data_IF_619510464184
#
_entry.id   IF_619510464184
#
_cell.length_a   1.000
_cell.length_b   1.000
_cell.length_c   1.000
_cell.angle_alpha   90.00
_cell.angle_beta   90.00
_cell.angle_gamma   90.00
#
_symmetry.space_group_name_H-M   'P 1'
#
loop_
_entity.id
_entity.type
_entity.pdbx_description
1 polymer ?
#
# COMPACT_ATOMS: atom_id res chain seq x y z
N UNK A 1 15.57 -45.66 0.49
CA UNK A 1 16.29 -44.41 1.57
C UNK A 1 17.97 -44.90 1.43
N UNK A 2 18.16 -43.56 0.73
CA UNK A 2 19.17 -43.26 0.38
C UNK A 2 19.80 -42.00 0.88
N UNK A 3 20.32 -41.71 2.00
CA UNK A 3 20.63 -40.30 2.96
C UNK A 3 21.65 -39.88 1.68
N UNK A 4 21.81 -38.54 1.32
CA UNK A 4 22.36 -37.88 0.84
C UNK A 4 22.60 -36.12 1.05
N UNK A 5 23.60 -35.67 1.90
CA UNK A 5 23.70 -34.21 2.93
C UNK A 5 24.59 -33.72 2.05
N UNK A 6 23.47 -32.49 1.16
CA UNK A 6 24.03 -31.31 1.00
C UNK A 6 22.68 -30.42 0.56
N UNK A 7 22.62 -29.39 0.44
CA UNK A 7 21.83 -28.98 0.35
C UNK A 7 21.48 -28.24 -1.33
N UNK A 8 21.33 -29.25 -2.18
CA UNK A 8 20.79 -28.85 -3.17
C UNK A 8 19.55 -28.08 -4.07
N UNK A 9 19.44 -27.30 -4.06
CA UNK A 9 18.78 -26.22 -4.61
C UNK A 9 17.69 -27.14 -5.83
N UNK A 10 16.50 -28.41 -5.67
CA UNK A 10 16.34 -28.64 -6.59
C UNK A 10 14.40 -27.16 -6.98
N UNK A 11 15.31 -26.80 -7.78
CA UNK A 11 14.64 -25.51 -9.01
C UNK A 11 13.67 -26.58 -9.56
N UNK A 12 12.52 -26.30 -9.01
CA UNK A 12 11.02 -27.06 -10.57
C UNK A 12 11.17 -26.21 -11.54
N UNK A 13 11.24 -26.60 -12.77
CA UNK A 13 11.08 -26.21 -13.78
C UNK A 13 10.57 -25.39 -14.07
N UNK A 14 9.00 -25.49 -13.70
CA UNK A 14 8.35 -24.08 -13.83
C UNK A 14 8.97 -22.50 -12.96
N UNK A 15 10.06 -23.17 -12.11
CA UNK A 15 10.21 -21.75 -12.11
C UNK A 15 11.32 -21.59 -12.28
N UNK A 16 12.60 -22.45 -13.03
CA UNK A 16 13.26 -21.64 -14.02
C UNK A 16 12.16 -21.03 -15.59
N UNK A 17 11.34 -21.23 -15.67
CA UNK A 17 10.79 -20.69 -16.63
C UNK A 17 10.22 -19.70 -16.25
N UNK A 18 9.62 -19.49 -15.35
CA UNK A 18 9.62 -18.19 -14.67
C UNK A 18 10.50 -17.10 -14.37
N UNK A 19 11.52 -18.01 -14.13
CA UNK A 19 13.33 -16.30 -14.46
C UNK A 19 13.06 -16.45 -15.82
N UNK A 20 13.20 -17.16 -16.91
CA UNK A 20 13.56 -16.59 -18.43
C UNK A 20 12.67 -15.81 -18.70
N UNK A 21 11.17 -16.08 -18.41
CA UNK A 21 10.11 -15.20 -18.63
C UNK A 21 10.26 -13.70 -17.84
N UNK A 22 10.60 -13.57 -16.69
CA UNK A 22 11.60 -12.21 -16.40
C UNK A 22 12.26 -11.51 -17.21
N UNK A 23 13.39 -12.65 -17.49
CA UNK A 23 14.68 -11.92 -17.70
C UNK A 23 14.26 -11.49 -19.62
N UNK A 24 13.60 -12.28 -20.08
CA UNK A 24 12.96 -12.10 -21.37
C UNK A 24 11.99 -10.61 -21.23
N UNK A 25 11.14 -10.44 -20.19
CA UNK A 25 10.53 -9.03 -20.25
C UNK A 25 11.61 -7.88 -19.66
N UNK A 26 12.38 -8.06 -18.46
CA UNK A 26 13.45 -7.10 -18.19
C UNK A 26 14.47 -6.88 -19.13
N UNK A 27 14.96 -7.30 -19.93
CA UNK A 27 15.73 -7.29 -21.36
C UNK A 27 14.98 -6.23 -22.07
N UNK A 28 13.55 -6.67 -22.85
CA UNK A 28 12.94 -5.92 -23.34
C UNK A 28 11.91 -4.66 -22.91
N UNK A 29 12.46 -4.43 -21.50
CA UNK A 29 11.74 -3.61 -20.76
C UNK A 29 10.60 -3.28 -20.85
N UNK A 30 9.81 -3.72 -21.22
CA UNK A 30 8.16 -4.14 -21.60
C UNK A 30 7.13 -5.01 -20.99
N UNK A 31 6.13 -4.52 -19.70
CA UNK A 31 5.61 -5.39 -19.30
C UNK A 31 4.80 -6.49 -20.38
N UNK A 32 4.69 -7.82 -19.59
CA UNK A 32 3.85 -8.74 -20.45
C UNK A 32 3.06 -9.13 -19.63
N UNK A 33 1.34 -9.34 -20.32
CA UNK A 33 0.60 -9.64 -19.37
C UNK A 33 0.21 -11.30 -19.49
N UNK A 34 -0.12 -11.49 -18.30
CA UNK A 34 -0.12 -13.26 -18.25
C UNK A 34 -1.38 -13.73 -18.65
N UNK A 35 -1.60 -15.06 -19.30
CA UNK A 35 -2.95 -15.50 -20.02
C UNK A 35 -3.34 -15.98 -18.57
N UNK A 36 -4.68 -15.59 -18.94
CA UNK A 36 -6.32 -15.69 -17.93
C UNK A 36 -7.23 -14.89 -17.86
N UNK A 37 -8.13 -14.85 -16.77
CA UNK A 37 -8.86 -13.89 -16.71
C UNK A 37 -8.66 -13.16 -15.21
N UNK A 38 -8.76 -12.00 -15.43
CA UNK A 38 -8.00 -11.45 -14.18
C UNK A 38 -9.21 -10.10 -13.89
N UNK A 39 -9.69 -10.34 -12.98
CA UNK A 39 -11.01 -9.11 -12.52
C UNK A 39 -9.74 -8.12 -12.92
N UNK A 40 -10.24 -6.77 -13.28
CA UNK A 40 -10.06 -5.68 -13.60
C UNK A 40 -9.52 -5.12 -12.72
N UNK A 41 -8.58 -3.76 -12.04
CA UNK A 41 -8.32 -3.14 -11.21
C UNK A 41 -9.83 -1.69 -11.54
N UNK A 42 -10.33 -1.76 -10.71
CA UNK A 42 -11.65 -0.67 -10.24
C UNK A 42 -11.21 0.78 -10.98
N UNK A 43 -11.90 1.30 -11.48
CA UNK A 43 -11.32 2.55 -12.53
C UNK A 43 -11.52 3.61 -10.88
N UNK A 44 -12.69 3.16 -9.97
CA UNK A 44 -12.95 4.09 -8.64
C UNK A 44 -12.39 3.17 -6.96
N UNK A 45 -11.65 3.87 -6.53
CA UNK A 45 -11.54 2.88 -5.13
C UNK A 45 -10.84 3.94 -4.13
N UNK A 46 -10.46 3.56 -3.39
CA UNK A 46 -9.63 4.19 -2.19
C UNK A 46 -9.04 3.65 -1.92
N UNK A 47 -7.77 4.20 -2.32
CA UNK A 47 -6.36 4.22 -1.84
C UNK A 47 -5.71 4.35 -0.38
N UNK A 48 -5.15 3.38 0.04
CA UNK A 48 -4.83 3.80 1.33
C UNK A 48 -3.70 2.83 1.86
N UNK A 49 -2.22 3.57 2.48
CA UNK A 49 -1.10 2.99 2.91
C UNK A 49 -1.05 3.31 4.36
N UNK A 50 -0.67 2.76 5.18
CA UNK A 50 -0.61 2.72 6.50
C UNK A 50 0.75 2.46 7.30
N UNK A 51 1.14 3.16 8.02
CA UNK A 51 2.40 2.56 8.97
C UNK A 51 1.96 1.99 10.05
N UNK A 52 2.51 1.58 10.43
CA UNK A 52 2.41 0.17 11.95
C UNK A 52 3.06 -0.62 12.50
N UNK A 53 2.81 -0.70 13.64
CA UNK A 53 3.88 -2.04 14.19
C UNK A 53 2.69 -3.18 14.59
N UNK A 54 3.31 -4.15 14.24
CA UNK A 54 2.64 -5.47 14.16
C UNK A 54 3.63 -6.59 15.40
N UNK A 55 3.35 -6.77 16.40
CA UNK A 55 3.72 -7.88 17.43
C UNK A 55 2.92 -9.07 17.13
N UNK A 56 3.37 -10.08 18.03
CA UNK A 56 2.54 -11.65 18.45
C UNK A 56 0.72 -11.12 18.32
N UNK A 57 1.04 -10.24 19.38
CA UNK A 57 -0.37 -10.25 20.31
C UNK A 57 -0.73 -8.85 20.23
N UNK A 58 -0.55 -7.75 19.66
CA UNK A 58 -0.58 -6.26 19.60
C UNK A 58 -0.84 -5.97 18.02
N UNK A 59 -1.62 -4.85 17.51
CA UNK A 59 -1.27 -4.27 16.69
C UNK A 59 -1.41 -2.73 17.09
N UNK A 60 -0.61 -2.15 16.27
CA UNK A 60 -0.93 -0.52 16.34
C UNK A 60 -0.95 -0.01 14.90
N UNK A 61 -1.73 1.40 14.59
CA UNK A 61 -1.27 2.05 13.44
C UNK A 61 -1.17 3.31 13.95
N UNK A 62 -0.28 3.74 13.78
CA UNK A 62 0.50 5.31 14.08
C UNK A 62 0.21 6.30 12.73
N UNK A 63 0.09 6.28 11.71
CA UNK A 63 -0.36 6.83 10.31
C UNK A 63 -0.51 6.41 9.67
N UNK A 64 -1.99 6.76 9.02
CA UNK A 64 -2.40 6.12 7.85
C UNK A 64 -2.92 7.39 6.55
N UNK A 65 -2.94 7.31 5.45
CA UNK A 65 -3.26 8.21 4.10
C UNK A 65 -3.97 7.36 3.50
N UNK A 66 -5.56 7.75 3.49
CA UNK A 66 -6.87 7.70 2.29
C UNK A 66 -7.05 8.62 1.43
N UNK A 67 -7.28 8.05 0.01
CA UNK A 67 -8.17 8.66 -0.76
C UNK A 67 -8.63 8.33 -1.68
N UNK A 68 -10.09 8.76 -1.81
CA UNK A 68 -11.11 8.32 -2.79
C UNK A 68 -10.11 8.78 -4.60
N UNK A 69 -10.43 7.93 -5.33
CA UNK A 69 -10.11 8.22 -6.32
C UNK A 69 -11.68 7.88 -7.56
N UNK A 70 -11.01 8.60 -8.85
CA UNK A 70 -12.05 8.20 -9.88
C UNK A 70 -13.77 8.64 -9.58
N UNK A 71 -13.96 9.58 -8.55
CA UNK A 71 -15.17 9.99 -7.85
C UNK A 71 -15.28 11.70 -8.59
N UNK A 72 -16.64 12.19 -8.12
CA UNK A 72 -16.73 13.64 -8.53
C UNK A 72 -15.92 14.70 -7.33
N UNK A 73 -15.80 14.04 -6.21
CA UNK A 73 -15.52 14.85 -4.98
C UNK A 73 -14.41 13.74 -4.49
N UNK A 74 -13.47 13.76 -4.86
CA UNK A 74 -11.85 13.10 -4.22
C UNK A 74 -11.71 13.82 -3.28
N UNK A 75 -11.54 13.54 -2.47
CA UNK A 75 -10.52 13.43 -0.97
C UNK A 75 -9.51 12.68 -0.35
N UNK A 76 -8.78 13.42 0.32
CA UNK A 76 -7.56 12.72 0.64
C UNK A 76 -7.61 13.09 2.35
N UNK A 77 -7.50 11.74 3.41
CA UNK A 77 -7.59 11.86 4.67
C UNK A 77 -5.70 11.79 5.14
N UNK A 78 -5.01 12.56 5.88
CA UNK A 78 -3.94 11.60 6.21
C UNK A 78 -3.96 12.25 8.05
N UNK A 79 -3.85 10.96 8.86
CA UNK A 79 -3.59 11.34 10.38
C UNK A 79 -2.77 10.33 10.83
N UNK A 80 -2.08 11.33 11.53
CA UNK A 80 -1.00 10.80 12.62
C UNK A 80 -1.69 10.95 13.77
N UNK A 81 -1.69 9.55 14.86
CA UNK A 81 -1.91 8.91 15.44
C UNK A 81 -0.88 8.55 16.98
N UNK A 82 -0.58 9.01 18.16
CA UNK A 82 0.25 8.76 19.16
C UNK A 82 -0.64 7.17 19.88
N UNK A 83 0.19 6.66 20.48
CA UNK A 83 -0.56 5.35 20.87
C UNK A 83 -1.44 5.26 21.89
N UNK A 84 -1.74 6.86 22.45
CA UNK A 84 -3.23 6.81 23.24
C UNK A 84 -4.53 7.03 22.34
N UNK A 85 -4.33 7.93 20.75
CA UNK A 85 -5.23 8.28 20.05
C UNK A 85 -5.90 7.16 19.22
N UNK A 86 -5.23 5.34 19.00
CA UNK A 86 -5.92 4.66 18.43
C UNK A 86 -7.19 4.41 17.86
N UNK A 87 -7.87 5.12 18.84
CA UNK A 87 -9.29 4.71 18.58
C UNK A 87 -9.96 5.19 17.80
N UNK A 88 -9.83 6.94 18.04
CA UNK A 88 -9.36 8.18 17.39
C UNK A 88 -9.25 7.97 15.71
N UNK A 89 -8.10 7.38 15.53
CA UNK A 89 -7.31 7.06 14.10
C UNK A 89 -8.59 6.08 13.68
N UNK A 90 -8.71 5.15 14.21
CA UNK A 90 -9.87 4.12 13.65
C UNK A 90 -11.24 4.65 13.36
N UNK A 91 -11.64 5.91 13.92
CA UNK A 91 -13.08 5.82 13.74
C UNK A 91 -13.18 7.21 12.76
N UNK A 92 -11.48 7.96 12.54
CA UNK A 92 -11.81 8.47 11.42
C UNK A 92 -11.67 8.12 10.21
N UNK A 93 -10.75 6.79 9.92
CA UNK A 93 -10.67 6.01 8.85
C UNK A 93 -12.21 5.80 8.26
N UNK A 94 -13.19 5.35 9.46
CA UNK A 94 -14.19 4.30 9.65
C UNK A 94 -14.94 5.61 8.97
N UNK A 95 -15.15 6.84 9.29
CA UNK A 95 -15.82 7.98 8.44
C UNK A 95 -15.54 8.06 7.24
N UNK A 96 -14.19 8.21 6.95
CA UNK A 96 -14.10 8.41 5.80
C UNK A 96 -14.64 7.33 4.71
N UNK A 97 -14.51 6.49 4.84
CA UNK A 97 -14.97 5.02 4.36
C UNK A 97 -16.35 5.19 4.07
N UNK A 98 -17.46 5.80 5.50
CA UNK A 98 -18.50 5.52 5.05
C UNK A 98 -18.83 6.88 4.23
N UNK A 99 -18.26 7.93 4.04
CA UNK A 99 -18.40 8.38 3.20
C UNK A 99 -18.45 8.24 1.34
N UNK A 100 -17.96 7.43 1.15
CA UNK A 100 -17.70 6.50 0.00
C UNK A 100 -18.09 4.49 0.13
N UNK A 101 -19.28 4.37 0.45
CA UNK A 101 -19.47 2.81 1.05
C UNK A 101 -19.25 1.77 -0.52
N UNK A 102 -19.22 2.65 -1.42
CA UNK A 102 -19.63 1.74 -2.81
C UNK A 102 -17.64 1.28 -3.42
N UNK A 103 -17.12 2.28 -2.67
CA UNK A 103 -15.87 1.72 -3.24
C UNK A 103 -14.89 1.00 -2.24
N UNK A 104 -14.12 0.36 -3.47
CA UNK A 104 -12.99 -0.87 -2.79
C UNK A 104 -12.12 -0.15 -2.61
N UNK A 105 -11.52 -0.51 -1.28
CA UNK A 105 -10.03 -0.38 -0.71
C UNK A 105 -9.03 -1.31 -1.25
N UNK A 106 -7.79 -0.51 -1.92
CA UNK A 106 -7.14 -0.62 -2.58
C UNK A 106 -5.46 -0.25 -2.35
N UNK A 107 -4.69 -1.49 -1.46
CA UNK A 107 -3.52 -1.34 -0.94
C UNK A 107 -2.69 -1.92 -1.66
N UNK A 108 -1.24 -1.87 -1.90
CA UNK A 108 -0.27 -2.41 -2.16
C UNK A 108 0.10 -4.11 -1.86
N UNK A 109 -0.47 -4.21 -0.38
CA UNK A 109 -0.20 -5.18 0.07
C UNK A 109 -1.43 -5.71 0.77
N UNK A 110 -1.49 -7.10 1.03
CA UNK A 110 -2.38 -7.63 2.47
C UNK A 110 -1.91 -7.26 3.90
N UNK A 111 -0.66 -6.63 4.11
CA UNK A 111 -0.10 -6.91 5.61
C UNK A 111 -0.86 -5.63 6.02
N UNK A 112 -1.60 -4.60 5.26
CA UNK A 112 -2.09 -3.16 5.97
C UNK A 112 -3.07 -3.70 6.47
N UNK A 113 -3.97 -4.22 5.80
CA UNK A 113 -5.72 -4.80 6.20
C UNK A 113 -5.56 -5.83 7.11
N UNK A 114 -4.75 -6.66 7.32
CA UNK A 114 -4.38 -7.60 8.41
C UNK A 114 -4.18 -6.94 9.83
N UNK A 115 -3.30 -6.09 9.67
CA UNK A 115 -2.94 -5.02 10.88
C UNK A 115 -4.05 -4.33 11.62
N UNK A 116 -4.97 -3.33 10.50
CA UNK A 116 -6.07 -3.00 10.62
C UNK A 116 -6.87 -3.89 11.04
N UNK A 117 -7.39 -5.46 10.92
CA UNK A 117 -8.29 -6.20 11.37
C UNK A 117 -7.84 -6.35 12.74
N UNK A 118 -6.49 -6.20 13.19
CA UNK A 118 -6.00 -6.98 14.24
C UNK A 118 -6.44 -5.63 15.35
N UNK A 119 -5.83 -4.32 15.24
CA UNK A 119 -6.37 -3.16 15.80
C UNK A 119 -7.73 -2.97 15.76
N UNK A 120 -8.31 -2.94 15.00
CA UNK A 120 -9.96 -2.81 15.96
C UNK A 120 -10.45 -3.64 16.21
N UNK A 121 -10.02 -5.46 16.27
CA UNK A 121 -10.64 -6.02 17.55
C UNK A 121 -10.23 -5.96 18.78
N UNK A 122 -9.08 -5.31 18.74
CA UNK A 122 -8.50 -5.09 20.05
C UNK A 122 -8.45 -3.85 20.61
N UNK A 123 -9.13 -3.15 20.04
CA UNK A 123 -9.81 -1.40 20.64
C UNK A 123 -11.32 -1.49 20.94
N UNK A 124 -11.95 -3.05 20.71
CA UNK A 124 -13.39 -3.00 20.95
C UNK A 124 -14.04 -1.78 20.24
N UNK A 125 -14.07 -1.74 18.99
CA UNK A 125 -14.73 -0.60 18.38
C UNK A 125 -15.49 -0.82 17.58
N UNK A 126 -16.87 -1.18 18.13
CA UNK A 126 -17.83 -1.70 17.36
C UNK A 126 -18.57 -0.98 16.09
N UNK A 127 -17.30 -1.06 15.28
CA UNK A 127 -17.80 -0.25 13.86
C UNK A 127 -17.72 -1.10 13.26
N UNK A 128 -18.80 -1.86 12.34
CA UNK A 128 -19.47 -2.50 11.28
C UNK A 128 -18.60 -2.24 10.34
N UNK A 129 -18.30 -0.70 9.75
CA UNK A 129 -17.86 -0.16 8.96
C UNK A 129 -16.07 -0.97 8.46
N UNK A 130 -15.66 -1.14 10.03
CA UNK A 130 -13.89 -1.43 9.65
C UNK A 130 -14.60 -3.13 9.32
N UNK A 131 -14.83 -3.71 10.08
CA UNK A 131 -15.61 -5.07 10.28
C UNK A 131 -16.16 -5.52 8.63
N UNK A 132 -16.58 -4.77 8.32
CA UNK A 132 -17.29 -4.72 6.71
C UNK A 132 -15.53 -4.45 5.64
N UNK A 133 -15.41 -3.31 6.37
CA UNK A 133 -13.74 -3.51 5.26
C UNK A 133 -13.00 -5.03 5.64
N UNK A 134 -13.08 -5.69 6.30
CA UNK A 134 -12.43 -6.98 6.49
C UNK A 134 -13.38 -8.22 5.79
N UNK A 135 -14.41 -8.07 6.11
CA UNK A 135 -14.97 -9.37 5.96
C UNK A 135 -15.89 -9.10 4.93
N UNK A 136 -16.52 -7.98 4.14
CA UNK A 136 -17.22 -7.92 3.00
C UNK A 136 -16.81 -7.01 2.38
N UNK A 137 -16.34 -5.84 2.35
CA UNK A 137 -15.79 -4.89 0.93
C UNK A 137 -14.65 -5.65 0.12
N UNK A 138 -14.92 -5.17 -0.87
CA UNK A 138 -13.78 -5.97 -2.11
C UNK A 138 -12.48 -5.28 -1.97
N UNK A 139 -11.90 -5.99 -0.97
CA UNK A 139 -10.26 -5.33 -1.09
C UNK A 139 -9.42 -5.40 -1.85
N UNK A 140 -9.16 -5.14 -2.71
CA UNK A 140 -7.86 -5.06 -3.89
C UNK A 140 -6.13 -5.15 -3.43
N UNK A 141 -5.79 -6.47 -2.98
CA UNK A 141 -4.45 -6.16 -3.21
C UNK A 141 -3.43 -6.29 -4.53
N UNK A 142 -3.15 -5.01 -4.52
CA UNK A 142 -2.39 -4.72 -5.94
C UNK A 142 -1.16 -5.84 -6.54
N UNK A 143 -0.26 -5.73 -5.35
CA UNK A 143 0.69 -6.77 -5.41
C UNK A 143 0.32 -8.54 -6.04
N UNK A 144 -0.24 -9.03 -5.41
CA UNK A 144 -1.15 -9.95 -5.48
C UNK A 144 -2.34 -10.03 -7.09
N UNK A 145 -2.53 -8.87 -7.46
CA UNK A 145 -3.02 -8.93 -8.87
C UNK A 145 -2.12 -8.71 -9.77
N UNK A 146 -0.81 -8.15 -8.85
CA UNK A 146 0.57 -7.95 -10.24
C UNK A 146 0.91 -9.20 -10.52
N UNK A 147 1.10 -9.82 -9.55
CA UNK A 147 1.95 -11.45 -9.65
C UNK A 147 1.00 -11.99 -10.31
N UNK A 148 -0.27 -12.26 -10.26
CA UNK A 148 -1.39 -12.77 -10.93
C UNK A 148 -1.46 -12.76 -12.58
N UNK A 149 -1.34 -11.28 -12.64
CA UNK A 149 -2.18 -10.34 -13.94
C UNK A 149 -0.81 -10.55 -14.78
N UNK A 150 0.38 -10.05 -14.19
CA UNK A 150 1.70 -9.72 -15.19
C UNK A 150 2.93 -10.04 -15.01
N UNK A 151 3.93 -9.86 -15.66
CA UNK A 151 5.54 -10.32 -15.25
C UNK A 151 5.92 -8.74 -15.52
N UNK A 152 6.46 -7.92 -14.34
CA UNK A 152 7.12 -6.29 -15.04
C UNK A 152 8.46 -6.33 -15.32
N UNK A 153 9.85 -5.85 -15.66
CA UNK A 153 11.13 -5.80 -15.98
C UNK A 153 11.11 -5.00 -14.38
N UNK A 154 11.08 -5.34 -13.74
CA UNK A 154 11.67 -4.67 -12.31
C UNK A 154 12.36 -5.75 -11.40
N UNK A 155 13.09 -5.23 -10.93
CA UNK A 155 13.92 -6.51 -10.17
C UNK A 155 13.38 -7.27 -8.61
N UNK A 156 12.40 -6.17 -8.45
CA UNK A 156 11.67 -6.40 -7.67
C UNK A 156 10.19 -6.00 -7.21
N UNK A 157 9.28 -6.52 -7.00
CA UNK A 157 7.95 -5.94 -6.77
C UNK A 157 7.20 -5.38 -5.29
N UNK A 158 8.20 -3.94 -4.86
CA UNK A 158 7.91 -3.36 -4.08
C UNK A 158 7.45 -2.35 -4.84
N UNK A 159 6.66 -1.49 -3.79
CA UNK A 159 5.70 -0.04 -5.03
C UNK A 159 6.48 0.86 -5.13
N UNK A 160 7.93 1.37 -4.42
CA UNK A 160 8.68 2.31 -4.66
C UNK A 160 9.61 1.68 -6.17
N UNK A 161 9.88 0.83 -6.08
CA UNK A 161 10.55 -0.16 -7.53
C UNK A 161 9.25 0.33 -8.78
N UNK A 162 8.60 -0.26 -8.53
CA UNK A 162 7.56 -0.07 -9.82
C UNK A 162 6.86 0.82 -9.91
N UNK A 163 7.30 2.24 -8.80
CA UNK A 163 6.75 3.20 -9.36
C UNK A 163 7.62 4.03 -10.24
N UNK A 164 9.24 3.99 -9.77
CA UNK A 164 10.39 4.22 -10.36
C UNK A 164 10.20 3.51 -12.24
N UNK A 165 10.07 2.67 -11.92
CA UNK A 165 9.94 2.21 -13.25
C UNK A 165 9.22 2.45 -14.77
N UNK A 166 7.82 2.86 -13.88
CA UNK A 166 6.90 3.78 -14.80
C UNK A 166 6.84 5.74 -14.68
N UNK A 167 8.14 5.56 -14.27
CA UNK A 167 8.76 7.37 -14.06
C UNK A 167 7.97 8.14 -13.19
N UNK A 168 7.24 7.41 -11.89
CA UNK A 168 6.44 8.17 -10.93
C UNK A 168 7.34 8.62 -9.98
N UNK A 169 7.07 10.11 -9.65
CA UNK A 169 8.03 10.40 -8.95
C UNK A 169 7.63 10.71 -7.31
N UNK A 170 8.84 9.79 -7.02
CA UNK A 170 8.74 9.77 -5.27
C UNK A 170 9.78 10.33 -4.28
N UNK A 171 8.84 11.45 -3.89
CA UNK A 171 9.51 12.33 -2.51
C UNK A 171 9.99 12.23 -1.49
N UNK A 172 10.13 10.95 -1.43
CA UNK A 172 10.69 10.27 0.38
C UNK A 172 11.13 8.90 -0.60
N UNK A 173 12.45 8.77 -1.52
CA UNK A 173 12.93 7.59 -2.13
C UNK A 173 13.70 7.06 -1.22
N UNK A 174 13.97 7.84 0.32
CA UNK A 174 15.26 7.12 1.35
C UNK A 174 14.20 6.63 2.51
N UNK A 175 13.01 6.55 2.34
CA UNK A 175 11.99 6.07 3.20
C UNK A 175 11.67 4.67 2.76
N UNK A 176 11.28 3.79 3.95
CA UNK A 176 10.78 2.32 3.66
C UNK A 176 10.02 2.08 5.54
N UNK A 177 9.52 1.01 5.20
CA UNK A 177 8.62 0.54 6.17
C UNK A 177 9.41 0.35 7.78
N UNK A 178 10.90 -0.05 7.31
CA UNK A 178 12.17 -0.15 8.10
C UNK A 178 13.03 1.32 9.07
N UNK A 179 12.72 2.30 8.14
CA UNK A 179 12.78 3.57 8.38
C UNK A 179 11.69 4.10 9.07
N UNK A 180 11.17 3.81 8.72
CA UNK A 180 9.49 4.26 9.50
C UNK A 180 9.66 3.97 10.84
N UNK A 181 9.44 2.66 10.90
CA UNK A 181 9.44 2.09 12.28
C UNK A 181 10.46 3.02 13.21
N UNK A 182 11.81 3.25 12.71
CA UNK A 182 12.89 3.49 13.31
C UNK A 182 12.63 5.19 13.34
N UNK A 183 11.90 5.71 12.73
CA UNK A 183 11.96 7.12 13.08
C UNK A 183 10.89 7.19 14.47
N UNK A 184 9.55 6.54 13.58
CA UNK A 184 8.45 6.03 15.01
C UNK A 184 9.41 5.91 16.43
N UNK A 185 9.96 5.04 16.57
CA UNK A 185 10.96 4.76 17.84
C UNK A 185 11.20 6.17 18.16
N UNK A 186 12.17 6.78 17.27
CA UNK A 186 12.47 7.98 17.55
C UNK A 186 11.82 9.26 18.20
N UNK A 187 10.71 9.27 17.82
CA UNK A 187 9.82 10.03 17.59
C UNK A 187 9.13 9.87 19.16
N UNK A 188 8.71 8.42 19.89
CA UNK A 188 8.68 8.22 21.13
C UNK A 188 9.61 8.54 22.22
N UNK A 189 10.72 8.27 21.78
CA UNK A 189 12.00 8.12 23.04
C UNK A 189 12.10 9.63 23.25
N UNK A 190 12.45 10.86 22.09
CA UNK A 190 12.48 12.13 21.98
C UNK A 190 11.70 12.83 23.21
N UNK A 191 12.31 13.93 23.98
CA UNK A 191 11.58 14.47 24.93
C UNK A 191 11.54 15.85 24.20
N UNK A 192 12.76 16.46 22.94
CA UNK A 192 12.41 17.43 22.27
C UNK A 192 10.96 17.81 21.38
N UNK A 193 10.55 18.64 21.55
CA UNK A 193 9.12 18.72 20.80
C UNK A 193 9.15 19.40 19.16
N UNK A 194 10.93 19.51 18.87
CA UNK A 194 10.84 20.78 17.58
C UNK A 194 11.31 18.86 16.55
N UNK A 195 11.89 18.23 17.60
CA UNK A 195 12.68 16.99 17.23
C UNK A 195 11.24 16.07 16.75
N UNK A 196 10.24 15.96 17.71
CA UNK A 196 8.72 15.32 17.64
C UNK A 196 7.97 15.20 15.99
N UNK A 197 8.14 16.65 16.40
CA UNK A 197 7.27 17.52 15.07
C UNK A 197 8.30 17.17 13.70
N UNK A 198 9.26 17.26 13.60
CA UNK A 198 10.08 17.16 12.80
C UNK A 198 9.84 15.50 11.91
N UNK A 199 10.10 14.56 12.94
CA UNK A 199 10.22 13.29 12.99
C UNK A 199 8.41 13.13 12.69
N UNK A 200 7.19 13.67 13.20
CA UNK A 200 5.86 13.51 12.60
C UNK A 200 5.97 13.80 10.77
N UNK A 201 5.92 14.87 10.59
CA UNK A 201 6.04 15.54 9.44
C UNK A 201 6.99 14.71 8.07
N UNK A 202 7.91 14.22 8.72
CA UNK A 202 8.73 13.47 8.04
C UNK A 202 7.56 11.84 7.78
N UNK A 203 7.23 11.52 8.19
CA UNK A 203 6.42 10.36 8.39
C UNK A 203 5.00 10.14 7.55
N UNK A 204 4.02 11.76 7.84
CA UNK A 204 3.15 12.22 7.04
C UNK A 204 3.21 12.24 5.83
N UNK A 205 4.59 12.97 5.44
CA UNK A 205 4.92 13.46 3.87
C UNK A 205 5.20 11.60 3.49
N UNK A 206 5.61 10.81 3.88
CA UNK A 206 5.96 9.71 3.27
C UNK A 206 4.63 8.37 2.99
N UNK A 207 3.78 8.56 4.22
CA UNK A 207 2.61 7.74 3.51
C UNK A 207 1.59 8.35 2.60
N UNK A 208 1.85 9.46 2.55
CA UNK A 208 1.56 10.05 1.27
C UNK A 208 1.52 10.15 0.46
N UNK A 209 3.44 10.28 0.24
CA UNK A 209 3.93 9.54 -0.87
C UNK A 209 3.20 8.53 -1.38
N UNK A 210 3.87 7.53 -0.65
CA UNK A 210 3.30 5.68 -0.74
C UNK A 210 1.41 5.86 -1.75
N UNK A 211 0.83 6.43 -0.80
CA UNK A 211 -0.25 6.49 -1.00
C UNK A 211 -0.64 7.09 -2.94
N UNK A 212 0.32 8.03 -3.03
CA UNK A 212 0.45 8.86 -4.68
C UNK A 212 1.15 7.87 -5.65
N UNK A 213 1.84 7.20 -4.99
CA UNK A 213 2.50 5.98 -5.70
C UNK A 213 1.54 5.11 -6.25
N UNK A 214 0.74 4.45 -5.15
CA UNK A 214 0.17 3.55 -5.23
C UNK A 214 -0.85 3.49 -6.28
N UNK A 215 -1.69 5.02 -6.37
CA UNK A 215 -2.53 5.42 -7.33
C UNK A 215 -1.87 5.55 -9.06
N UNK A 216 -0.71 5.97 -8.55
CA UNK A 216 -0.21 6.00 -9.92
C UNK A 216 0.31 4.94 -10.87
N UNK A 217 0.82 3.79 -9.80
CA UNK A 217 1.18 2.14 -10.04
C UNK A 217 -0.29 1.60 -10.50
N UNK A 218 -1.50 1.79 -9.41
CA UNK A 218 -2.39 1.20 -10.18
C UNK A 218 -3.25 1.80 -11.43
N UNK A 219 -3.19 2.85 -11.63
CA UNK A 219 -3.11 3.76 -13.02
C UNK A 219 -2.47 3.14 -14.22
N UNK A 220 -0.64 3.07 -14.09
CA UNK A 220 -0.33 2.56 -15.32
C UNK A 220 -0.70 0.68 -15.41
N UNK A 221 -1.02 0.18 -13.87
CA UNK A 221 -1.03 -1.34 -14.39
C UNK A 221 -2.54 -1.30 -14.83
N UNK A 222 -3.73 -0.84 -15.04
CA UNK A 222 -4.79 -0.64 -15.02
C UNK A 222 -4.81 0.02 -17.09
N UNK A 223 -4.05 0.82 -17.10
CA UNK A 223 -3.47 1.41 -18.50
C UNK A 223 -3.20 0.08 -19.19
N UNK A 224 -2.06 -0.42 -18.78
CA UNK A 224 -1.39 -1.93 -19.39
C UNK A 224 -2.72 -2.60 -19.75
N UNK A 225 -2.79 -3.35 -19.02
CA UNK A 225 -4.31 -4.55 -18.82
C UNK A 225 -5.51 -4.37 -20.15
N UNK A 226 -5.65 -3.24 -19.81
CA UNK A 226 -6.61 -2.66 -20.95
C UNK A 226 -6.57 -2.35 -21.78
N UNK A 227 -4.72 -2.58 -22.20
CA UNK A 227 -4.34 -2.06 -23.78
C UNK A 227 -4.57 -0.63 -23.72
N UNK A 228 -4.95 0.29 -22.96
CA UNK A 228 -4.87 2.11 -23.28
C UNK A 228 -3.55 2.51 -23.21
N UNK A 229 -3.24 3.66 -23.68
CA UNK A 229 -2.05 4.78 -23.23
C UNK A 229 -2.16 4.94 -21.80
N UNK A 230 -1.15 4.81 -21.21
CA UNK A 230 -1.08 5.45 -19.59
C UNK A 230 -1.28 6.64 -19.70
N UNK A 231 -2.17 7.74 -18.37
CA UNK A 231 -2.04 8.70 -18.20
C UNK A 231 -1.18 9.17 -18.18
N UNK A 232 -0.18 10.39 -19.02
CA UNK A 232 1.26 11.15 -19.03
C UNK A 232 0.43 12.45 -18.16
N UNK A 233 0.61 12.50 -16.76
CA UNK A 233 0.44 13.24 -15.91
C UNK A 233 1.51 13.18 -14.78
N UNK A 234 1.65 14.08 -14.06
CA UNK A 234 1.75 14.15 -12.69
C UNK A 234 0.65 13.64 -11.93
N UNK A 235 0.33 12.70 -10.79
CA UNK A 235 -0.29 13.02 -10.24
C UNK A 235 -0.12 13.41 -8.67
N UNK A 236 -1.20 15.39 -9.50
CA UNK A 236 -0.68 16.19 -8.44
C UNK A 236 -1.24 15.92 -7.36
N UNK A 237 -1.13 16.24 -6.04
CA UNK A 237 -1.71 16.70 -4.81
C UNK A 237 -2.93 16.72 -4.32
N UNK A 238 -3.96 16.39 -4.03
CA UNK A 238 -5.33 16.98 -3.93
C UNK A 238 -5.19 18.48 -3.06
N UNK A 239 -6.07 18.91 -3.72
CA UNK A 239 -6.32 20.48 -3.46
C UNK A 239 -7.10 20.49 -1.97
N UNK A 240 -7.64 19.51 -1.54
CA UNK A 240 -8.50 18.99 -0.05
C UNK A 240 -7.66 18.13 0.65
N UNK A 241 -6.86 18.58 1.31
CA UNK A 241 -6.13 17.44 2.05
C UNK A 241 -6.45 17.75 3.05
N UNK A 242 -6.93 17.05 4.47
CA UNK A 242 -7.54 16.66 5.69
C UNK A 242 -6.41 16.28 6.41
N UNK A 243 -5.04 17.04 6.83
CA UNK A 243 -4.37 16.82 7.92
C UNK A 243 -4.93 16.71 9.17
N UNK A 244 -5.02 15.44 10.13
CA UNK A 244 -5.51 15.19 11.33
C UNK A 244 -4.15 14.96 12.07
N UNK A 245 -4.01 15.81 13.14
CA UNK A 245 -3.22 15.12 14.32
C UNK A 245 -4.01 14.82 15.49
N UNK A 246 -4.03 13.66 15.79
CA UNK A 246 -4.70 13.29 16.98
C UNK A 246 -3.81 12.88 18.44
#
# INVERSE_FOLDING_TARGET
MLCDKKSGILTSIGKIEQWRAHGEVYVANKPRILPGTHAPIPAGYIALDLEHEEEKTTAAVWTFCARAVGVANPRQLTIFADETHQADLLAQLADFLAAYPDLPVLSWSQSDIRVLRKAVTEISVENQLIGNLTETRHHTDLLEWTKGAMILPTKSLDLKTVAAYFGIANDVPSMNGSVGSARMRAHRSTTNPSVKEEIRAELIRYVRSDVTLLVGVADHLRSIHDGITPPTGRHEPLHADDVIYI
#
